data_IF_488766769735
#
_entry.id   IF_488766769735
#
_cell.length_a   1.000
_cell.length_b   1.000
_cell.length_c   1.000
_cell.angle_alpha   90.00
_cell.angle_beta   90.00
_cell.angle_gamma   90.00
#
_symmetry.space_group_name_H-M   'P 1'
#
loop_
_entity.id
_entity.type
_entity.pdbx_description
1 polymer ?
#
# COMPACT_ATOMS: atom_id res chain seq x y z
N UNK A 1 -51.58 12.43 1.23
CA UNK A 1 -50.65 11.03 1.57
C UNK A 1 -49.02 10.99 0.55
N UNK A 2 -49.36 11.80 -0.88
CA UNK A 2 -48.21 11.09 -1.99
C UNK A 2 -47.25 12.40 -1.88
N UNK A 3 -47.75 13.23 -1.42
CA UNK A 3 -46.60 14.60 -1.27
C UNK A 3 -45.64 14.13 -0.23
N UNK A 4 -46.17 13.77 1.09
CA UNK A 4 -45.08 13.11 1.96
C UNK A 4 -43.83 12.21 1.17
N UNK A 5 -44.57 11.11 0.91
CA UNK A 5 -43.55 9.80 -0.05
C UNK A 5 -42.86 11.07 -0.93
N UNK A 6 -43.25 11.78 -1.90
CA UNK A 6 -42.08 12.15 -2.43
C UNK A 6 -41.44 13.26 -1.86
N UNK A 7 -41.55 13.71 -0.72
CA UNK A 7 -40.56 14.54 -0.07
C UNK A 7 -39.44 13.93 0.78
N UNK A 8 -40.23 12.18 1.12
CA UNK A 8 -39.21 11.34 1.94
C UNK A 8 -38.14 10.76 0.73
N UNK A 9 -38.90 10.56 -0.50
CA UNK A 9 -37.82 9.83 -1.37
C UNK A 9 -36.81 11.37 -1.88
N UNK A 10 -37.25 12.54 -1.93
CA UNK A 10 -36.36 13.56 -2.38
C UNK A 10 -35.36 13.71 -1.18
N UNK A 11 -35.65 13.71 -0.22
CA UNK A 11 -34.76 13.77 1.21
C UNK A 11 -33.88 12.78 0.99
N UNK A 12 -34.31 11.16 1.00
CA UNK A 12 -33.24 10.22 0.70
C UNK A 12 -32.23 10.32 -0.18
N UNK A 13 -32.71 11.21 -1.54
CA UNK A 13 -31.75 11.13 -2.43
C UNK A 13 -30.88 12.44 -2.15
N UNK A 14 -31.01 13.17 -1.20
CA UNK A 14 -30.11 14.42 -1.16
C UNK A 14 -29.43 14.09 -0.05
N UNK A 15 -29.87 12.45 1.20
CA UNK A 15 -29.24 12.12 2.34
C UNK A 15 -27.67 11.07 1.70
N UNK A 16 -26.68 11.66 1.32
CA UNK A 16 -25.61 10.72 1.60
C UNK A 16 -25.74 9.23 1.92
N UNK A 17 -26.64 8.46 1.23
CA UNK A 17 -26.85 7.08 1.98
C UNK A 17 -26.07 6.03 1.32
N UNK A 18 -25.35 4.89 1.83
CA UNK A 18 -24.39 4.09 1.70
C UNK A 18 -25.29 3.26 1.07
N UNK A 19 -24.41 1.80 0.12
CA UNK A 19 -24.65 0.97 -0.28
C UNK A 19 -25.57 -0.44 0.88
N UNK A 20 -26.50 -0.80 0.44
CA UNK A 20 -26.85 -1.61 1.03
C UNK A 20 -25.68 -2.47 2.35
N UNK A 21 -26.25 -3.16 3.20
CA UNK A 21 -25.73 -4.41 3.97
C UNK A 21 -25.30 -5.78 2.46
N UNK A 22 -25.80 -6.05 1.87
CA UNK A 22 -25.66 -6.66 0.96
C UNK A 22 -24.85 -6.76 -0.03
N UNK A 23 -25.32 -5.35 -1.13
CA UNK A 23 -24.27 -4.84 -1.86
C UNK A 23 -22.39 -4.66 -1.14
N UNK A 24 -22.77 -4.08 -0.15
CA UNK A 24 -21.42 -3.71 0.49
C UNK A 24 -20.26 -5.05 0.71
N UNK A 25 -21.07 -6.07 0.78
CA UNK A 25 -20.62 -7.68 1.33
C UNK A 25 -20.69 -8.13 0.21
N UNK A 26 -20.96 -8.24 -1.03
CA UNK A 26 -20.75 -8.42 -1.98
C UNK A 26 -19.64 -7.74 -2.89
N UNK A 27 -19.39 -6.37 -2.81
CA UNK A 27 -18.40 -5.57 -3.71
C UNK A 27 -16.74 -5.93 -2.50
N UNK A 28 -16.87 -6.15 -1.18
CA UNK A 28 -16.17 -6.66 -0.42
C UNK A 28 -15.31 -8.29 -0.90
N UNK A 29 -16.59 -9.21 -1.28
CA UNK A 29 -15.84 -10.54 -1.87
C UNK A 29 -15.17 -9.80 -2.92
N UNK A 30 -15.58 -9.29 -3.92
CA UNK A 30 -14.78 -9.33 -5.02
C UNK A 30 -13.71 -8.83 -4.99
N UNK A 31 -13.53 -7.96 -4.20
CA UNK A 31 -12.02 -6.94 -3.85
C UNK A 31 -11.23 -8.26 -3.06
N UNK A 32 -11.53 -8.57 -1.96
CA UNK A 32 -10.88 -9.70 -1.20
C UNK A 32 -10.46 -11.11 -2.27
N UNK A 33 -11.27 -11.16 -2.99
CA UNK A 33 -10.92 -12.55 -4.37
C UNK A 33 -10.20 -12.02 -5.69
N UNK A 34 -9.32 -10.80 -5.68
CA UNK A 34 -8.72 -10.24 -6.27
C UNK A 34 -7.24 -10.33 -6.16
N UNK A 35 -6.80 -11.38 -7.11
CA UNK A 35 -5.51 -11.83 -7.35
C UNK A 35 -4.56 -10.63 -6.52
N UNK A 36 -3.56 -11.19 -5.85
CA UNK A 36 -2.33 -10.09 -5.18
C UNK A 36 -3.10 -8.75 -3.99
N UNK A 37 -4.37 -8.77 -3.94
CA UNK A 37 -4.85 -8.33 -2.26
C UNK A 37 -4.64 -9.40 -1.54
N UNK A 38 -4.10 -8.91 -0.06
CA UNK A 38 -3.60 -9.45 1.00
C UNK A 38 -4.79 -9.33 1.86
N UNK A 39 -5.13 -8.44 2.25
CA UNK A 39 -6.62 -7.74 2.81
C UNK A 39 -7.52 -6.75 2.36
N UNK A 40 -8.59 -6.38 2.80
CA UNK A 40 -9.32 -4.97 3.04
C UNK A 40 -9.40 -4.53 4.28
N UNK A 41 -8.94 -3.37 4.38
CA UNK A 41 -9.58 -2.99 5.69
C UNK A 41 -10.25 -1.87 6.09
N UNK A 42 -10.33 -0.65 4.91
CA UNK A 42 -11.29 -0.02 4.81
C UNK A 42 -12.07 -0.37 3.41
N UNK A 43 -13.24 -0.08 3.59
CA UNK A 43 -14.74 -0.18 2.31
C UNK A 43 -15.51 1.32 2.26
N UNK A 44 -15.35 2.37 1.75
CA UNK A 44 -16.73 3.36 1.81
C UNK A 44 -17.16 3.45 0.75
N UNK A 45 -18.67 3.58 0.96
CA UNK A 45 -19.78 3.79 -0.14
C UNK A 45 -20.47 5.07 -0.20
N UNK A 46 -20.63 5.37 -1.27
CA UNK A 46 -21.35 6.65 -0.98
C UNK A 46 -22.43 6.55 -2.42
N UNK A 47 -23.82 6.49 -2.18
CA UNK A 47 -24.65 7.14 -3.36
C UNK A 47 -25.06 8.47 -3.58
N UNK A 48 -24.84 8.82 -4.80
CA UNK A 48 -25.01 9.77 -5.83
C UNK A 48 -26.37 9.39 -6.41
N UNK A 49 -26.90 10.02 -6.62
CA UNK A 49 -28.91 10.10 -6.75
C UNK A 49 -28.94 7.82 -7.31
N UNK A 50 -29.05 7.47 -8.25
CA UNK A 50 -28.90 6.50 -9.19
C UNK A 50 -27.12 5.78 -9.22
N UNK A 51 -26.45 6.32 -8.94
CA UNK A 51 -24.88 5.61 -9.13
C UNK A 51 -24.40 5.89 -7.64
N UNK A 52 -23.10 4.89 -7.74
CA UNK A 52 -22.35 4.90 -6.46
C UNK A 52 -21.06 4.76 -6.72
N UNK A 53 -20.51 5.49 -5.52
CA UNK A 53 -19.50 5.29 -5.87
C UNK A 53 -18.94 4.36 -4.48
N UNK A 54 -17.05 3.77 -4.49
CA UNK A 54 -16.49 3.01 -3.69
C UNK A 54 -15.31 3.21 -3.38
N UNK A 55 -14.71 3.71 -2.23
CA UNK A 55 -13.32 3.95 -1.77
C UNK A 55 -13.08 2.95 -1.22
N UNK A 56 -11.54 2.00 -1.28
CA UNK A 56 -11.48 0.75 -0.66
C UNK A 56 -9.94 0.79 -0.65
N UNK A 57 -9.87 0.22 0.18
CA UNK A 57 -7.55 0.56 0.76
C UNK A 57 -7.67 -0.81 0.87
N UNK A 58 -6.79 -1.30 0.14
CA UNK A 58 -6.44 -2.82 0.22
C UNK A 58 -4.80 -2.91 0.41
N UNK A 59 -4.71 -4.16 1.42
CA UNK A 59 -3.01 -4.44 1.24
C UNK A 59 -2.78 -5.19 0.49
N UNK A 60 -1.09 -4.68 -0.04
CA UNK A 60 -0.29 -5.68 -1.02
C UNK A 60 0.64 -6.48 -0.39
N UNK A 61 1.57 -7.33 -0.92
CA UNK A 61 3.14 -7.57 0.03
C UNK A 61 3.54 -6.11 -0.40
N UNK A 62 4.45 -5.61 0.15
CA UNK A 62 5.01 -4.74 0.71
C UNK A 62 6.72 -4.77 -0.06
N UNK A 63 6.89 -5.96 -0.61
CA UNK A 63 8.12 -6.21 -1.76
C UNK A 63 7.68 -5.83 -2.99
N UNK A 64 6.40 -5.77 -2.99
CA UNK A 64 6.30 -5.87 -4.77
C UNK A 64 6.52 -3.94 -5.28
N UNK A 65 6.77 -4.35 -7.25
CA UNK A 65 6.65 -2.95 -7.15
C UNK A 65 5.71 -1.91 -6.87
N UNK A 66 6.13 -0.55 -7.36
CA UNK A 66 4.70 0.39 -7.11
C UNK A 66 4.12 -0.30 -8.26
N UNK A 67 4.26 -0.73 -9.50
CA UNK A 67 3.90 -0.72 -10.58
C UNK A 67 2.64 -2.11 -10.70
N UNK A 68 3.66 -2.86 -10.23
CA UNK A 68 2.23 -4.20 -9.37
C UNK A 68 1.50 -3.88 -8.61
N UNK A 69 1.78 -3.10 -7.86
CA UNK A 69 0.85 -2.26 -6.45
C UNK A 69 -0.41 -1.53 -8.02
N UNK A 70 0.26 -0.62 -8.16
CA UNK A 70 -1.09 -0.21 -9.38
C UNK A 70 -2.00 -1.04 -10.18
N UNK A 71 -1.01 -1.89 -10.84
CA UNK A 71 -1.94 -3.27 -11.62
C UNK A 71 -3.02 -3.62 -10.57
N UNK A 72 -2.31 -4.30 -9.83
CA UNK A 72 -3.71 -4.70 -8.28
C UNK A 72 -4.73 -3.70 -8.52
N UNK A 73 -4.56 -2.54 -8.09
CA UNK A 73 -5.75 -1.57 -7.78
C UNK A 73 -6.33 -1.69 -9.25
N UNK A 74 -6.05 -1.56 -9.91
CA UNK A 74 -6.68 -1.63 -11.90
C UNK A 74 -7.62 -2.78 -11.99
N UNK A 75 -7.11 -3.65 -11.51
CA UNK A 75 -7.62 -5.08 -11.60
C UNK A 75 -8.57 -4.98 -10.32
N UNK A 76 -8.75 -4.82 -9.12
CA UNK A 76 -9.27 -4.85 -8.42
C UNK A 76 -10.71 -3.65 -8.58
N UNK A 77 -10.54 -2.41 -9.26
CA UNK A 77 -11.39 -1.52 -9.62
C UNK A 77 -12.09 -2.16 -10.63
N UNK A 78 -11.43 -2.55 -11.44
CA UNK A 78 -12.42 -3.32 -12.84
C UNK A 78 -13.20 -4.59 -12.41
N UNK A 79 -12.99 -5.18 -11.78
CA UNK A 79 -13.71 -6.38 -11.38
C UNK A 79 -14.79 -6.18 -10.37
N UNK A 80 -14.53 -4.98 -9.38
CA UNK A 80 -15.91 -4.51 -8.81
C UNK A 80 -17.19 -3.88 -9.99
N UNK A 81 -16.45 -2.63 -11.02
CA UNK A 81 -17.34 -2.36 -12.04
C UNK A 81 -18.00 -3.25 -12.93
N UNK A 82 -17.02 -4.15 -12.96
CA UNK A 82 -17.73 -5.60 -14.09
C UNK A 82 -19.16 -6.63 -13.31
N UNK A 83 -19.02 -6.31 -12.10
CA UNK A 83 -19.78 -7.24 -11.27
C UNK A 83 -20.79 -6.65 -10.68
N UNK A 84 -20.87 -5.00 -10.72
CA UNK A 84 -21.29 -4.24 -10.01
C UNK A 84 -22.28 -3.19 -10.41
N UNK A 85 -23.00 -3.29 -11.55
CA UNK A 85 -23.68 -1.69 -12.58
C UNK A 85 -23.73 -0.92 -11.89
N UNK A 86 -24.65 -0.67 -10.84
CA UNK A 86 -24.65 0.49 -10.39
C UNK A 86 -23.54 1.02 -9.37
N UNK A 87 -22.40 0.66 -9.31
CA UNK A 87 -21.01 1.41 -9.07
C UNK A 87 -20.44 1.92 -10.33
N UNK A 88 -20.41 3.24 -10.49
CA UNK A 88 -20.01 4.28 -11.67
C UNK A 88 -18.33 4.63 -11.15
N UNK A 89 -18.05 4.63 -10.04
CA UNK A 89 -16.69 4.50 -9.69
C UNK A 89 -16.14 3.88 -8.63
N UNK A 90 -14.69 3.64 -8.84
CA UNK A 90 -13.95 2.85 -7.70
C UNK A 90 -12.87 3.24 -7.67
N UNK A 91 -12.14 4.32 -5.71
CA UNK A 91 -11.10 4.32 -6.37
C UNK A 91 -10.76 3.48 -5.02
N UNK A 92 -8.96 2.81 -5.70
CA UNK A 92 -8.54 1.73 -4.77
C UNK A 92 -6.91 2.21 -3.93
N UNK A 93 -7.39 2.00 -3.04
CA UNK A 93 -5.75 2.45 -2.43
C UNK A 93 -4.90 1.62 -1.91
N UNK A 94 -3.75 1.42 -2.23
CA UNK A 94 -2.80 0.38 -2.03
C UNK A 94 -1.73 0.51 -1.22
N UNK A 95 -1.96 -0.19 0.14
CA UNK A 95 -1.36 -0.23 1.29
C UNK A 95 -0.24 -1.05 1.56
N UNK A 96 0.49 -0.83 2.20
CA UNK A 96 1.70 -2.30 2.43
C UNK A 96 1.62 -2.67 3.72
N UNK A 97 1.14 -2.08 4.58
CA UNK A 97 0.24 -2.72 5.80
C UNK A 97 -0.85 -2.12 6.53
N UNK A 98 -1.86 -2.85 7.39
CA UNK A 98 -2.86 -1.78 8.20
C UNK A 98 -2.34 -0.94 9.10
N UNK A 99 -2.69 0.25 8.25
CA UNK A 99 -2.48 1.60 9.14
C UNK A 99 -3.46 2.17 9.87
N UNK A 100 -4.66 1.33 10.31
CA UNK A 100 -5.73 1.80 11.17
C UNK A 100 -5.22 1.50 12.47
N UNK A 101 -4.38 0.97 13.22
CA UNK A 101 -3.96 0.18 14.29
C UNK A 101 -2.70 0.90 14.94
N UNK A 102 -1.65 1.49 13.37
CA UNK A 102 -1.05 1.93 14.16
C UNK A 102 -0.72 3.77 14.34
N UNK A 103 -1.15 4.33 15.43
CA UNK A 103 -0.75 5.44 15.99
C UNK A 103 0.47 5.99 14.98
N UNK A 104 0.41 7.18 14.78
CA UNK A 104 1.19 8.15 13.22
C UNK A 104 2.60 8.38 13.77
N UNK A 105 3.30 7.05 14.32
CA UNK A 105 4.86 7.27 14.43
C UNK A 105 5.31 7.22 12.95
N UNK A 106 4.74 7.02 12.12
CA UNK A 106 5.16 6.97 10.60
C UNK A 106 5.79 8.67 10.38
N UNK A 107 4.95 9.47 11.41
CA UNK A 107 5.62 11.25 11.10
C UNK A 107 6.92 11.45 11.37
N UNK A 108 7.89 10.61 11.79
CA UNK A 108 9.06 10.71 12.82
C UNK A 108 10.43 10.11 11.61
N UNK A 109 9.85 8.86 11.23
CA UNK A 109 10.84 8.28 9.95
C UNK A 109 11.68 8.85 9.03
N UNK A 110 12.73 9.09 8.79
CA UNK A 110 13.95 9.72 7.85
C UNK A 110 13.50 9.73 7.01
N UNK A 111 13.55 10.73 5.83
CA UNK A 111 13.00 10.44 4.68
C UNK A 111 14.13 9.90 3.29
N UNK A 112 14.25 9.37 2.21
CA UNK A 112 15.23 8.47 1.57
C UNK A 112 16.24 9.57 1.88
N UNK A 113 16.52 10.89 1.73
CA UNK A 113 18.16 11.35 1.42
C UNK A 113 18.67 11.75 2.78
N UNK A 114 18.30 11.73 3.86
CA UNK A 114 18.52 11.28 5.11
C UNK A 114 19.19 9.97 5.38
N UNK A 115 18.32 9.05 5.47
CA UNK A 115 18.83 7.62 4.92
C UNK A 115 19.91 7.41 4.22
N UNK A 116 19.81 7.71 2.91
CA UNK A 116 21.21 7.55 2.25
C UNK A 116 22.78 8.45 2.68
N UNK A 117 22.28 9.60 3.43
CA UNK A 117 23.57 10.42 4.24
C UNK A 117 23.68 9.25 5.23
N UNK A 118 23.02 8.70 5.79
CA UNK A 118 23.00 7.67 7.08
C UNK A 118 23.64 6.76 6.93
N UNK A 119 23.24 5.83 5.43
CA UNK A 119 23.89 4.50 4.64
C UNK A 119 26.05 5.04 4.11
N UNK A 120 25.61 6.25 3.81
CA UNK A 120 27.05 7.02 3.13
C UNK A 120 28.34 6.19 4.05
N UNK A 121 28.37 5.89 5.02
CA UNK A 121 29.64 5.65 6.01
C UNK A 121 29.68 4.48 6.36
N UNK A 122 28.39 4.04 6.79
CA UNK A 122 28.25 2.21 6.67
C UNK A 122 28.95 1.54 5.35
N UNK A 123 28.39 2.21 4.21
CA UNK A 123 29.18 1.54 2.42
C UNK A 123 30.39 1.62 2.01
N UNK A 124 31.27 3.04 3.36
CA UNK A 124 32.50 3.53 2.82
C UNK A 124 33.25 2.06 2.58
N UNK A 125 33.73 2.03 1.36
CA UNK A 125 34.98 0.77 0.99
C UNK A 125 34.37 -0.18 0.63
N UNK A 126 33.08 -0.49 0.59
CA UNK A 126 32.29 -1.31 -0.54
C UNK A 126 31.97 -0.82 -2.02
N UNK A 127 32.17 -1.40 -2.84
CA UNK A 127 31.79 -1.42 -3.82
C UNK A 127 30.42 -0.21 -4.32
N UNK A 128 30.57 0.30 -4.77
CA UNK A 128 29.67 1.33 -5.69
C UNK A 128 28.63 0.70 -5.47
N UNK A 129 27.18 0.45 -4.49
CA UNK A 129 25.65 -0.18 -4.67
C UNK A 129 25.28 0.58 -6.18
N UNK A 130 24.88 -0.61 -6.55
CA UNK A 130 24.13 -0.30 -8.14
C UNK A 130 22.81 -0.02 -7.78
N UNK A 131 21.97 -0.06 -6.90
CA UNK A 131 20.79 0.22 -6.24
C UNK A 131 20.63 -0.26 -4.68
N UNK A 132 19.77 0.91 -4.41
CA UNK A 132 19.34 0.52 -2.82
C UNK A 132 17.96 0.97 -3.08
N UNK A 133 17.20 0.15 -2.27
CA UNK A 133 15.80 0.13 -1.82
C UNK A 133 15.26 0.28 -0.71
N UNK A 134 14.57 0.64 -0.46
CA UNK A 134 14.13 1.27 1.28
C UNK A 134 12.70 0.88 1.40
N UNK A 135 12.45 0.07 2.57
CA UNK A 135 11.12 -0.36 2.85
C UNK A 135 11.00 0.14 4.21
N UNK A 136 9.38 1.12 4.37
CA UNK A 136 9.08 1.66 5.30
C UNK A 136 8.05 0.76 5.63
N UNK A 137 8.17 -0.34 6.71
CA UNK A 137 7.35 -1.05 7.12
C UNK A 137 7.45 -1.21 8.83
N UNK A 138 6.17 -1.07 9.56
CA UNK A 138 6.12 -1.18 10.93
C UNK A 138 7.18 -0.49 12.04
N UNK A 139 6.84 0.73 11.30
CA UNK A 139 7.46 1.80 12.09
C UNK A 139 9.03 1.95 11.90
N UNK A 140 9.78 1.15 10.98
CA UNK A 140 10.89 0.68 10.17
C UNK A 140 11.12 1.19 8.89
N UNK A 141 12.73 1.40 9.06
CA UNK A 141 13.41 1.03 7.68
C UNK A 141 14.23 -0.26 7.40
N UNK A 142 13.79 -0.86 6.18
CA UNK A 142 14.53 -1.56 6.05
C UNK A 142 15.37 -1.67 4.79
N UNK A 143 16.45 -1.60 4.22
CA UNK A 143 17.53 -1.05 2.90
C UNK A 143 18.22 -2.25 2.50
N UNK A 144 17.71 -2.63 1.47
CA UNK A 144 18.19 -3.60 0.25
C UNK A 144 19.10 -2.91 -0.52
N UNK A 145 20.37 -3.12 0.02
CA UNK A 145 21.50 -2.94 -0.59
C UNK A 145 22.06 -4.27 -2.13
N UNK A 146 21.88 -3.34 -3.51
CA UNK A 146 22.29 -4.14 -4.26
C UNK A 146 24.12 -4.12 -5.00
N UNK A 147 24.88 -4.53 -4.50
CA UNK A 147 26.30 -4.58 -5.21
C UNK A 147 26.92 -5.05 -6.54
N UNK A 148 27.47 -4.71 -7.36
CA UNK A 148 28.14 -5.54 -8.64
C UNK A 148 28.55 -6.97 -8.47
N UNK A 149 27.94 -7.83 -8.90
CA UNK A 149 28.39 -9.14 -9.39
C UNK A 149 30.17 -9.32 -8.78
N UNK A 150 30.83 -8.56 -9.58
CA UNK A 150 32.33 -8.62 -10.19
C UNK A 150 32.91 -8.13 -8.85
N UNK A 151 32.85 -7.56 -8.06
CA UNK A 151 33.00 -7.02 -7.05
C UNK A 151 33.14 -7.92 -5.68
N UNK A 152 32.39 -8.70 -5.94
CA UNK A 152 32.08 -9.86 -5.02
C UNK A 152 32.49 -11.86 -5.49
N UNK A 153 33.64 -11.53 -6.60
CA UNK A 153 34.09 -12.53 -6.65
C UNK A 153 34.15 -14.40 -6.37
N UNK A 154 34.15 -14.03 -4.66
CA UNK A 154 34.27 -15.27 -3.82
C UNK A 154 33.28 -14.98 -2.95
N UNK A 155 33.12 -16.13 -1.96
CA UNK A 155 31.94 -16.29 -0.62
C UNK A 155 33.02 -15.55 0.59
N UNK A 156 34.52 -15.65 0.19
CA UNK A 156 34.96 -14.95 1.64
C UNK A 156 34.88 -13.43 1.45
N UNK A 157 34.86 -13.02 -0.10
CA UNK A 157 34.67 -11.31 -0.13
C UNK A 157 33.42 -11.46 0.49
N UNK A 158 32.84 -11.71 0.01
CA UNK A 158 31.53 -11.89 0.20
C UNK A 158 31.03 -11.56 2.18
N UNK A 159 31.51 -12.97 2.66
CA UNK A 159 31.18 -13.30 3.80
C UNK A 159 32.28 -11.89 4.57
N UNK A 160 32.84 -11.53 4.16
CA UNK A 160 34.03 -10.18 4.43
C UNK A 160 32.90 -9.26 5.09
N UNK A 161 32.34 -8.76 3.69
CA UNK A 161 31.46 -7.74 3.46
C UNK A 161 30.74 -7.42 4.04
N UNK A 162 29.70 -8.68 4.16
CA UNK A 162 28.38 -8.66 4.78
C UNK A 162 28.71 -8.62 6.84
N UNK A 163 29.72 -9.12 6.87
CA UNK A 163 30.22 -9.25 8.39
C UNK A 163 30.64 -7.33 8.80
N UNK A 164 30.90 -6.81 7.79
CA UNK A 164 32.03 -5.48 7.92
C UNK A 164 30.53 -4.35 8.28
N UNK A 165 29.47 -4.87 7.02
CA UNK A 165 28.57 -4.08 6.79
C UNK A 165 27.77 -4.33 8.10
N UNK A 166 27.23 -5.44 8.50
CA UNK A 166 27.03 -5.58 9.64
C UNK A 166 27.15 -5.12 11.20
N UNK A 167 28.80 -4.99 11.51
CA UNK A 167 29.64 -4.58 12.06
C UNK A 167 29.62 -2.93 12.34
N UNK A 168 29.21 -2.03 11.03
CA UNK A 168 28.93 -0.57 11.20
C UNK A 168 27.96 -0.53 11.04
N UNK A 169 26.85 -0.90 10.76
CA UNK A 169 25.26 -0.64 11.36
C UNK A 169 25.43 -1.09 12.29
N UNK A 170 25.54 -1.60 13.24
CA UNK A 170 25.40 -1.78 15.13
C UNK A 170 26.28 -0.73 15.84
N UNK A 171 27.33 -0.02 14.85
CA UNK A 171 27.79 1.59 15.17
C UNK A 171 27.14 3.04 14.89
N UNK A 172 26.31 2.53 14.02
CA UNK A 172 25.34 3.80 13.75
C UNK A 172 23.89 3.25 14.12
N UNK A 173 23.80 3.34 15.25
CA UNK A 173 22.38 3.11 15.27
C UNK A 173 21.58 4.36 14.49
N UNK A 174 20.67 4.35 14.04
CA UNK A 174 19.44 5.39 13.50
C UNK A 174 18.34 5.56 13.99
#
# INVERSE_FOLDING_TARGET
RMGVVFSWEAIQELIDTGLSTEEVASIRQVIIDTPGVSSLHELRTRRMAHRSLVDAHVCVDPRISVSEGHRIAETTRKRVLESHPSVSDVLVHVDVEDDLDHDSSTQAMPDRHELMSHLAPVLAGLPEPQRVVLHYLNGRVEAEVYLPHEALADLATLSRAENEFARRLAEHPL
#
